data_IF_785054324116
#
_entry.id   IF_785054324116
#
_cell.length_a   1.000
_cell.length_b   1.000
_cell.length_c   1.000
_cell.angle_alpha   90.00
_cell.angle_beta   90.00
_cell.angle_gamma   90.00
#
_symmetry.space_group_name_H-M   'P 1'
#
loop_
_entity.id
_entity.type
_entity.pdbx_description
1 polymer ?
#
# COMPACT_ATOMS: atom_id res chain seq x y z
N UNK A 1 19.59 -17.23 -14.27
CA UNK A 1 19.97 -15.65 -14.03
C UNK A 1 21.00 -15.72 -13.36
N UNK A 2 22.19 -14.55 -13.72
CA UNK A 2 23.48 -14.34 -12.98
C UNK A 2 23.09 -14.11 -11.97
N UNK A 3 24.49 -14.01 -11.17
CA UNK A 3 24.39 -13.91 -10.00
C UNK A 3 24.54 -12.08 -9.53
N UNK A 4 24.69 -11.73 -10.49
CA UNK A 4 24.63 -10.01 -10.43
C UNK A 4 23.17 -9.66 -10.86
N UNK A 5 21.98 -10.67 -11.43
CA UNK A 5 20.81 -10.32 -11.88
C UNK A 5 20.25 -10.85 -10.15
N UNK A 6 20.63 -11.59 -9.30
CA UNK A 6 20.38 -12.37 -8.59
C UNK A 6 20.27 -11.15 -7.32
N UNK A 7 21.76 -10.71 -6.92
CA UNK A 7 21.95 -9.42 -6.26
C UNK A 7 21.19 -8.61 -6.60
N UNK A 8 21.25 -8.01 -7.63
CA UNK A 8 20.23 -6.87 -7.88
C UNK A 8 18.68 -6.85 -7.56
N UNK A 9 18.14 -7.82 -7.87
CA UNK A 9 17.24 -8.69 -7.41
C UNK A 9 16.98 -8.33 -5.61
N UNK A 10 17.58 -8.89 -5.60
CA UNK A 10 17.53 -9.14 -3.70
C UNK A 10 17.49 -7.66 -3.25
N UNK A 11 18.48 -6.86 -3.42
CA UNK A 11 18.61 -5.63 -3.17
C UNK A 11 17.27 -4.93 -3.64
N UNK A 12 16.98 -5.02 -4.94
CA UNK A 12 15.53 -4.37 -5.49
C UNK A 12 13.92 -4.59 -3.81
N UNK A 13 14.44 -5.99 -4.02
CA UNK A 13 13.24 -6.16 -3.00
C UNK A 13 13.16 -6.40 -1.24
N UNK A 14 14.38 -6.32 -1.13
CA UNK A 14 15.28 -5.44 0.56
C UNK A 14 14.92 -4.21 0.16
N UNK A 15 14.99 -3.33 -0.53
CA UNK A 15 14.99 -1.36 -0.48
C UNK A 15 13.27 -1.11 -0.38
N UNK A 16 12.54 -2.29 -1.09
CA UNK A 16 10.87 -1.90 -0.74
C UNK A 16 10.77 -2.24 1.27
N UNK A 17 9.94 -0.77 1.82
CA UNK A 17 9.43 -0.80 2.54
C UNK A 17 7.33 -1.67 2.90
N UNK A 18 7.42 -2.95 3.30
CA UNK A 18 5.64 -3.15 3.15
C UNK A 18 5.44 -2.63 4.15
N UNK A 19 5.85 -1.83 5.35
CA UNK A 19 4.66 -1.60 6.26
C UNK A 19 4.90 -0.08 6.09
N UNK A 20 5.18 0.73 5.44
CA UNK A 20 5.42 2.05 4.48
C UNK A 20 3.70 2.18 3.54
N UNK A 21 4.03 1.11 3.13
CA UNK A 21 2.95 0.38 1.95
C UNK A 21 1.57 0.45 2.59
N UNK A 22 1.59 -0.03 4.01
CA UNK A 22 0.06 -0.52 4.39
C UNK A 22 -0.18 0.54 5.20
N UNK A 23 0.81 1.34 5.66
CA UNK A 23 0.81 2.89 6.47
C UNK A 23 -0.22 3.43 5.62
N UNK A 24 0.46 3.15 4.14
CA UNK A 24 -0.76 4.11 2.81
C UNK A 24 -1.92 3.38 2.84
N UNK A 25 -2.44 2.13 2.51
CA UNK A 25 -3.25 1.43 2.58
C UNK A 25 -4.46 1.85 4.18
N UNK A 26 -3.60 2.09 4.78
CA UNK A 26 -4.21 2.76 5.89
C UNK A 26 -4.73 4.29 6.07
N UNK A 27 -4.12 4.83 5.75
CA UNK A 27 -4.58 6.46 4.97
C UNK A 27 -5.78 6.77 3.69
N UNK A 28 -5.53 5.59 3.00
CA UNK A 28 -6.65 5.54 1.99
C UNK A 28 -7.93 5.01 2.54
N UNK A 29 -8.09 4.12 3.56
CA UNK A 29 -9.53 4.05 4.15
C UNK A 29 -9.74 5.23 5.53
N UNK A 30 -8.75 5.58 5.76
CA UNK A 30 -9.20 6.90 6.75
C UNK A 30 -10.01 7.63 5.39
N UNK A 31 -9.23 8.25 4.46
CA UNK A 31 -10.05 8.78 3.77
C UNK A 31 -11.43 8.45 3.18
N UNK A 32 -11.60 6.99 2.85
CA UNK A 32 -12.84 6.71 2.78
C UNK A 32 -13.75 6.62 4.17
N UNK A 33 -13.50 6.69 4.97
CA UNK A 33 -14.11 7.13 6.50
C UNK A 33 -14.89 8.68 6.83
N UNK A 34 -13.50 9.50 6.33
CA UNK A 34 -13.73 11.02 6.44
C UNK A 34 -15.12 11.02 4.99
N UNK A 35 -14.97 10.44 4.12
CA UNK A 35 -15.96 10.53 3.17
C UNK A 35 -17.25 10.39 3.44
N UNK A 36 -17.42 9.46 4.03
CA UNK A 36 -18.55 8.76 4.61
C UNK A 36 -19.29 9.37 6.13
N UNK A 37 -18.55 9.86 6.73
CA UNK A 37 -18.88 11.28 7.60
C UNK A 37 -19.53 12.37 6.83
N UNK A 38 -18.93 13.04 5.84
CA UNK A 38 -19.35 13.84 4.89
C UNK A 38 -20.11 13.63 4.12
N UNK A 39 -20.73 12.15 3.62
CA UNK A 39 -22.06 12.17 3.08
C UNK A 39 -22.89 11.26 3.82
N UNK A 40 -22.95 10.94 5.13
CA UNK A 40 -24.12 11.14 6.08
C UNK A 40 -24.30 12.35 6.46
N UNK A 41 -23.51 13.35 7.00
CA UNK A 41 -23.95 14.54 7.12
C UNK A 41 -25.03 15.18 6.12
N UNK A 42 -24.42 15.10 4.33
CA UNK A 42 -24.97 15.69 3.59
C UNK A 42 -26.56 15.46 3.40
N UNK A 43 -26.51 14.27 3.61
CA UNK A 43 -27.94 13.31 3.36
C UNK A 43 -28.93 13.59 4.82
N UNK A 44 -28.42 14.03 5.85
CA UNK A 44 -28.98 14.44 6.93
C UNK A 44 -29.63 15.53 6.99
N UNK A 45 -28.67 16.54 6.01
CA UNK A 45 -28.64 18.55 5.92
C UNK A 45 -29.92 18.23 5.07
N UNK A 46 -30.16 18.02 3.91
CA UNK A 46 -30.86 17.68 2.71
C UNK A 46 -32.20 17.08 3.32
N UNK A 47 -32.57 15.88 4.22
CA UNK A 47 -33.55 15.55 4.58
C UNK A 47 -34.03 16.52 5.43
N UNK A 48 -33.23 17.35 6.43
CA UNK A 48 -33.51 18.35 7.19
C UNK A 48 -34.09 19.80 6.64
N UNK A 49 -33.40 20.07 5.28
CA UNK A 49 -34.35 21.06 5.01
C UNK A 49 -35.90 20.78 4.08
N UNK A 50 -36.18 19.66 3.63
CA UNK A 50 -37.29 19.53 2.97
C UNK A 50 -38.43 19.77 3.70
N UNK A 51 -38.47 19.67 4.80
CA UNK A 51 -39.83 19.96 5.75
C UNK A 51 -39.61 21.58 5.76
N UNK A 52 -38.91 22.28 5.93
CA UNK A 52 -38.46 23.51 6.27
C UNK A 52 -38.29 24.35 4.83
N UNK A 53 -37.74 24.22 3.76
CA UNK A 53 -37.76 24.79 2.90
C UNK A 53 -38.51 24.29 1.60
N UNK A 54 -39.78 24.71 0.93
CA UNK A 54 -40.17 24.30 -0.28
C UNK A 54 -40.55 24.80 -1.20
N UNK A 55 -40.77 24.67 -2.43
CA UNK A 55 -41.27 25.23 -3.96
C UNK A 55 -40.02 24.61 -4.61
N UNK A 56 -40.07 25.09 -6.30
CA UNK A 56 -39.16 24.47 -7.28
C UNK A 56 -37.79 24.58 -6.78
N UNK A 57 -37.46 25.45 -6.26
CA UNK A 57 -36.12 25.80 -6.19
C UNK A 57 -35.54 25.56 -5.03
N UNK A 58 -35.88 24.82 -4.28
CA UNK A 58 -36.00 24.07 -2.88
C UNK A 58 -35.68 22.39 -3.38
N UNK A 59 -36.38 22.31 -4.41
CA UNK A 59 -36.12 21.03 -5.04
C UNK A 59 -34.78 20.94 -5.94
N UNK A 60 -34.72 21.53 -6.88
CA UNK A 60 -33.46 21.63 -7.98
C UNK A 60 -32.12 21.56 -6.95
N UNK A 61 -32.21 22.44 -5.74
CA UNK A 61 -31.13 22.47 -4.68
C UNK A 61 -31.22 21.25 -4.03
N UNK A 62 -31.62 20.78 -3.42
CA UNK A 62 -31.99 19.31 -2.99
C UNK A 62 -31.29 18.48 -3.91
N UNK A 63 -31.56 18.39 -4.92
CA UNK A 63 -31.16 17.45 -6.62
C UNK A 63 -29.59 17.50 -6.84
N UNK A 64 -29.42 18.67 -6.29
CA UNK A 64 -28.00 18.86 -6.84
C UNK A 64 -27.22 18.35 -5.68
N UNK A 65 -27.40 18.52 -4.55
CA UNK A 65 -27.10 17.92 -3.00
C UNK A 65 -26.71 16.36 -2.93
N UNK A 66 -28.03 15.73 -3.46
CA UNK A 66 -28.06 14.36 -4.35
C UNK A 66 -26.92 13.49 -4.73
N UNK A 67 -26.79 14.62 -5.66
CA UNK A 67 -25.55 14.11 -6.52
C UNK A 67 -24.52 14.29 -6.21
N UNK A 68 -24.13 15.16 -5.61
CA UNK A 68 -23.20 15.41 -4.89
C UNK A 68 -22.70 14.18 -3.53
N UNK A 69 -23.55 13.40 -2.46
CA UNK A 69 -23.89 13.42 -1.95
C UNK A 69 -23.55 11.52 -2.67
N UNK A 70 -24.16 11.02 -3.78
CA UNK A 70 -23.72 9.83 -4.73
C UNK A 70 -22.59 9.59 -5.05
N UNK A 71 -21.71 11.44 -5.82
CA UNK A 71 -20.63 11.33 -6.16
C UNK A 71 -19.63 11.23 -4.82
N UNK A 72 -19.92 11.23 -3.77
CA UNK A 72 -19.15 11.52 -2.64
C UNK A 72 -18.66 9.86 -2.43
N UNK A 73 -20.11 8.40 -2.64
CA UNK A 73 -19.84 7.80 -2.20
C UNK A 73 -19.02 6.93 -2.99
N UNK A 74 -19.22 7.10 -4.43
CA UNK A 74 -18.00 6.73 -5.38
C UNK A 74 -16.98 7.14 -5.26
N UNK A 75 -16.27 8.19 -4.41
CA UNK A 75 -14.54 8.66 -3.40
C UNK A 75 -14.54 7.34 -2.33
N UNK A 76 -15.59 7.04 -1.55
CA UNK A 76 -15.70 5.68 -0.75
C UNK A 76 -15.14 4.86 -0.99
N UNK A 77 -15.73 4.36 -2.01
CA UNK A 77 -15.51 2.88 -3.25
C UNK A 77 -14.12 3.08 -3.43
N UNK A 78 -13.78 4.12 -4.12
CA UNK A 78 -12.59 4.02 -4.52
C UNK A 78 -10.93 4.28 -3.74
N UNK A 79 -11.57 4.95 -2.72
CA UNK A 79 -10.41 4.70 -1.86
C UNK A 79 -10.35 3.87 -1.20
N UNK A 80 -11.32 2.98 -0.52
CA UNK A 80 -11.50 1.29 0.00
C UNK A 80 -10.51 0.47 -1.21
N UNK A 81 -11.06 0.67 -2.17
CA UNK A 81 -9.69 -0.10 -3.45
C UNK A 81 -8.79 0.31 -2.90
N UNK A 82 -8.64 1.10 -3.21
CA UNK A 82 -6.80 1.74 -3.47
C UNK A 82 -6.55 1.36 -1.89
N UNK A 83 -6.88 1.12 -0.54
CA UNK A 83 -6.92 0.67 0.34
C UNK A 83 -6.21 -0.78 0.29
N UNK A 84 -6.76 -1.25 -0.27
CA UNK A 84 -6.97 -2.82 0.05
C UNK A 84 -5.81 -3.48 -0.99
N UNK A 85 -5.88 -2.32 -2.46
CA UNK A 85 -4.83 -3.25 -3.10
C UNK A 85 -3.35 -2.49 -2.44
N UNK A 86 -2.87 -1.48 -1.65
CA UNK A 86 -1.88 -1.03 -1.25
C UNK A 86 -1.69 -2.26 0.38
N UNK A 87 -3.11 -2.57 0.92
CA UNK A 87 -2.37 -4.14 1.69
C UNK A 87 -1.94 -5.13 1.09
N UNK A 88 -2.44 -5.27 0.26
CA UNK A 88 -2.24 -6.51 -1.38
C UNK A 88 -0.55 -6.52 -1.78
N UNK A 89 -0.19 -5.26 -2.00
CA UNK A 89 1.25 -4.86 -2.30
C UNK A 89 2.26 -4.96 -1.19
N UNK A 90 1.81 -4.53 -0.28
CA UNK A 90 2.51 -4.44 1.17
C UNK A 90 2.63 -6.14 1.65
N UNK A 91 1.67 -7.14 1.39
CA UNK A 91 1.85 -8.22 1.47
C UNK A 91 2.36 -9.40 0.73
N UNK A 92 2.55 -8.96 -0.54
CA UNK A 92 3.40 -9.61 -1.51
C UNK A 92 4.61 -9.45 -1.48
N UNK A 93 5.17 -8.27 -1.18
CA UNK A 93 6.54 -7.76 -1.10
C UNK A 93 6.93 -8.03 0.30
N UNK A 94 6.37 -8.32 1.34
CA UNK A 94 6.83 -8.98 2.53
C UNK A 94 7.25 -10.34 2.68
N UNK A 95 6.33 -11.40 1.49
CA UNK A 95 6.25 -12.72 1.52
C UNK A 95 7.56 -12.60 0.46
N UNK A 96 7.94 -11.84 -0.63
CA UNK A 96 9.03 -11.77 -1.37
C UNK A 96 10.27 -11.55 -0.36
N UNK A 97 10.39 -10.81 -0.07
CA UNK A 97 11.49 -10.31 1.01
C UNK A 97 11.88 -11.82 1.63
N UNK A 98 10.77 -12.27 2.42
CA UNK A 98 10.65 -13.60 3.49
C UNK A 98 11.37 -15.05 2.62
N UNK A 99 10.90 -14.83 1.32
CA UNK A 99 11.22 -16.07 0.59
C UNK A 99 12.57 -15.58 -0.71
N UNK A 100 12.97 -14.69 -0.63
CA UNK A 100 14.30 -14.02 -1.28
C UNK A 100 15.46 -15.12 -1.13
N UNK A 101 16.15 -15.69 -1.75
CA UNK A 101 17.53 -16.20 -0.92
C UNK A 101 18.54 -15.17 -0.53
N UNK A 102 19.35 -15.48 0.58
CA UNK A 102 20.20 -14.63 1.12
C UNK A 102 21.21 -14.65 -0.06
N UNK A 103 22.09 -13.74 -0.52
CA UNK A 103 22.82 -13.31 -1.56
C UNK A 103 24.63 -13.58 -0.67
N UNK A 104 24.81 -14.89 -1.06
CA UNK A 104 26.18 -15.57 -0.59
C UNK A 104 27.04 -14.93 -0.38
N UNK A 105 28.11 -14.41 0.34
CA UNK A 105 29.31 -13.89 0.65
C UNK A 105 29.78 -13.83 -0.82
N UNK A 106 30.60 -12.67 -1.79
CA UNK A 106 31.40 -12.90 -1.98
C UNK A 106 32.92 -14.20 -2.07
N UNK A 107 32.97 -15.37 -2.56
CA UNK A 107 33.88 -15.94 -2.66
C UNK A 107 35.51 -15.40 -2.82
N UNK A 108 35.78 -15.10 -1.86
CA UNK A 108 37.56 -14.50 -2.13
C UNK A 108 38.13 -15.60 -2.14
N UNK A 109 38.17 -16.52 -3.53
CA UNK A 109 39.26 -17.78 -3.81
C UNK A 109 40.29 -17.69 -3.33
N UNK A 110 41.12 -16.32 -3.30
CA UNK A 110 42.44 -16.33 -2.66
C UNK A 110 42.57 -16.50 -1.46
N UNK A 111 41.54 -16.07 -0.45
CA UNK A 111 41.20 -16.42 0.73
C UNK A 111 41.33 -17.85 1.24
N UNK A 112 40.22 -17.92 0.39
CA UNK A 112 40.11 -19.87 0.38
C UNK A 112 41.13 -20.83 0.10
N UNK A 113 41.89 -20.28 -0.98
CA UNK A 113 43.57 -21.03 -1.18
C UNK A 113 44.38 -21.01 -0.57
N UNK A 114 44.65 -19.25 0.26
CA UNK A 114 45.51 -19.32 1.36
C UNK A 114 45.21 -19.73 2.76
N UNK A 115 43.94 -20.22 2.96
CA UNK A 115 43.84 -20.65 3.70
C UNK A 115 43.98 -22.40 3.98
N UNK A 116 43.50 -23.25 2.64
CA UNK A 116 43.97 -24.30 2.22
C UNK A 116 45.46 -24.64 2.35
N UNK A 117 46.05 -23.69 1.43
CA UNK A 117 47.69 -23.85 1.81
C UNK A 117 48.21 -23.68 2.69
N UNK A 118 47.42 -22.58 3.81
CA UNK A 118 48.18 -22.68 5.16
C UNK A 118 47.83 -24.11 6.18
N UNK A 119 46.91 -24.95 5.90
CA UNK A 119 46.45 -26.00 6.28
C UNK A 119 47.61 -26.95 6.25
N UNK A 120 47.62 -26.99 4.71
CA UNK A 120 48.90 -27.81 3.67
C UNK A 120 50.08 -27.64 4.90
N UNK A 121 50.86 -26.58 4.86
CA UNK A 121 51.71 -26.38 5.35
C UNK A 121 51.98 -26.70 7.02
N UNK A 122 50.96 -25.97 7.97
CA UNK A 122 51.25 -26.64 8.83
C UNK A 122 50.84 -27.53 9.93
N UNK A 123 49.98 -29.13 8.78
CA UNK A 123 49.68 -29.85 8.93
C UNK A 123 49.67 -30.54 10.61
N UNK A 124 48.54 -30.35 11.28
CA UNK A 124 48.40 -31.73 12.35
C UNK A 124 47.40 -32.16 11.52
#
# INVERSE_FOLDING_TARGET
MSREDHIRMWQEIHAGDPMRINSAGSGWNQLANDYAIVAARLREEIAKSAHVWQGQAAEEFRAELSKLEQRTRGFIEQASGFGEVMFALAKALGEAQSRMPEVPPERNIFQEGYAEAKEFVTGE
#
